data_IF_618670964973
#
_entry.id   IF_618670964973
#
_cell.length_a   1.000
_cell.length_b   1.000
_cell.length_c   1.000
_cell.angle_alpha   90.00
_cell.angle_beta   90.00
_cell.angle_gamma   90.00
#
_symmetry.space_group_name_H-M   'P 1'
#
loop_
_entity.id
_entity.type
_entity.pdbx_description
1 polymer ?
#
# COMPACT_ATOMS: atom_id res chain seq x y z
N UNK A 1 3.80 -4.51 -17.65
CA UNK A 1 2.64 -3.81 -17.09
C UNK A 1 2.70 -3.46 -15.76
N UNK A 2 2.03 -2.24 -15.51
CA UNK A 2 1.73 -1.00 -14.47
C UNK A 2 0.81 -1.93 -13.37
N UNK A 3 0.84 -1.98 -12.10
CA UNK A 3 -0.19 -2.97 -11.31
C UNK A 3 -0.88 -2.07 -11.30
N UNK A 4 -2.60 -2.60 -11.06
CA UNK A 4 -3.45 -1.99 -10.77
C UNK A 4 -3.67 -1.24 -9.26
N UNK A 5 -4.85 -0.66 -9.20
CA UNK A 5 -4.98 0.07 -7.42
C UNK A 5 -5.27 -1.07 -6.78
N UNK A 6 -6.54 -2.09 -7.15
CA UNK A 6 -6.50 -3.64 -6.88
C UNK A 6 -5.23 -3.97 -6.27
N UNK A 7 -4.62 -4.60 -7.45
CA UNK A 7 -3.38 -5.33 -7.14
C UNK A 7 -2.67 -4.90 -5.62
N UNK A 8 -2.30 -3.41 -6.16
CA UNK A 8 -1.71 -2.60 -4.99
C UNK A 8 -2.06 -2.42 -3.64
N UNK A 9 -3.75 -2.48 -3.77
CA UNK A 9 -4.45 -2.47 -2.38
C UNK A 9 -4.41 -3.53 -1.80
N UNK A 10 -4.36 -4.49 -2.38
CA UNK A 10 -4.21 -6.07 -1.30
C UNK A 10 -3.04 -6.86 -1.39
N UNK A 11 -1.51 -6.16 -2.12
CA UNK A 11 -0.55 -6.28 -1.64
C UNK A 11 -0.51 -5.46 -0.21
N UNK A 12 -0.80 -3.80 -0.18
CA UNK A 12 -0.68 -3.07 0.70
C UNK A 12 -1.29 -3.65 2.10
N UNK A 13 -2.59 -4.03 2.36
CA UNK A 13 -3.53 -5.27 2.60
C UNK A 13 -2.60 -6.28 3.50
N UNK A 14 -1.92 -6.75 2.68
CA UNK A 14 -1.67 -8.50 3.31
C UNK A 14 0.01 -7.83 3.35
N UNK A 15 0.69 -5.89 3.48
CA UNK A 15 1.96 -5.77 3.62
C UNK A 15 1.81 -5.30 5.30
N UNK A 16 0.54 -4.90 5.44
CA UNK A 16 -0.12 -4.22 7.37
C UNK A 16 -0.50 -5.07 7.66
N UNK A 17 -1.12 -6.02 7.46
CA UNK A 17 -1.41 -7.28 8.26
C UNK A 17 0.06 -8.35 8.55
N UNK A 18 0.77 -8.25 7.90
CA UNK A 18 2.06 -8.90 8.35
C UNK A 18 2.62 -8.33 9.20
N UNK A 19 2.97 -6.81 9.63
CA UNK A 19 3.52 -5.96 10.54
C UNK A 19 3.02 -5.34 11.46
N UNK A 20 1.50 -5.96 11.48
CA UNK A 20 0.38 -5.61 12.31
C UNK A 20 0.04 -7.22 13.32
N UNK A 21 0.97 -7.30 14.39
CA UNK A 21 0.16 -8.86 14.80
C UNK A 21 -0.53 -8.33 15.69
N UNK A 22 -0.72 -7.41 16.35
CA UNK A 22 -0.94 -6.92 17.60
C UNK A 22 -2.81 -6.87 17.65
N UNK A 23 -3.36 -6.79 16.27
CA UNK A 23 -4.87 -6.30 15.94
C UNK A 23 -5.39 -7.17 15.48
N UNK A 24 -7.00 -7.37 16.07
CA UNK A 24 -7.68 -8.46 15.49
C UNK A 24 -8.07 -7.76 13.73
N UNK A 25 -8.16 -9.09 13.23
CA UNK A 25 -8.67 -8.76 11.19
C UNK A 25 -9.48 -7.69 11.17
N UNK A 26 -10.77 -8.16 12.03
CA UNK A 26 -11.81 -6.93 11.68
C UNK A 26 -11.09 -5.03 11.77
N UNK A 27 -10.26 -5.29 12.68
CA UNK A 27 -9.82 -3.90 13.34
C UNK A 27 -9.21 -3.31 12.30
N UNK A 28 -7.82 -4.18 11.95
CA UNK A 28 -7.08 -3.53 10.53
C UNK A 28 -8.15 -3.56 9.37
N UNK A 29 -9.08 -4.28 9.12
CA UNK A 29 -9.58 -4.12 7.74
C UNK A 29 -10.52 -2.82 8.01
N UNK A 30 -11.26 -2.54 9.28
CA UNK A 30 -11.77 -1.11 9.17
C UNK A 30 -10.64 0.02 9.08
N UNK A 31 -9.60 -0.19 9.45
CA UNK A 31 -8.55 1.08 9.80
C UNK A 31 -8.00 1.01 8.10
N UNK A 32 -7.59 -0.01 7.14
CA UNK A 32 -7.60 -0.11 5.74
C UNK A 32 -9.02 0.72 5.47
N UNK A 33 -9.96 0.31 5.36
CA UNK A 33 -10.91 0.82 4.81
C UNK A 33 -10.83 2.59 5.18
N UNK A 34 -10.98 3.07 6.48
CA UNK A 34 -10.95 4.66 6.58
C UNK A 34 -9.80 5.01 5.82
N UNK A 35 -8.74 4.02 5.40
CA UNK A 35 -7.24 5.30 4.63
C UNK A 35 -7.37 4.63 3.40
N UNK A 36 -8.53 4.71 2.98
CA UNK A 36 -8.42 4.23 1.53
C UNK A 36 -7.96 5.60 0.20
N UNK A 37 -8.72 6.75 0.57
CA UNK A 37 -8.10 8.17 0.15
C UNK A 37 -6.75 8.18 0.51
N UNK A 38 -6.06 8.09 1.25
CA UNK A 38 -4.50 7.38 1.61
C UNK A 38 -4.03 7.31 0.19
N UNK A 39 -4.32 5.33 0.26
CA UNK A 39 -3.38 4.68 0.16
C UNK A 39 -3.73 5.13 -1.39
N UNK A 40 -5.15 5.32 -2.35
CA UNK A 40 -5.14 5.92 -3.19
C UNK A 40 -3.97 7.20 -4.16
N UNK A 41 -4.16 8.17 -2.98
CA UNK A 41 -2.93 9.23 -3.27
C UNK A 41 -1.44 8.23 -3.59
N UNK A 42 -1.45 7.63 -2.61
CA UNK A 42 0.34 6.73 -2.78
C UNK A 42 0.49 5.83 -3.99
N UNK A 43 -0.64 5.43 -4.52
CA UNK A 43 -0.71 4.23 -5.82
C UNK A 43 -0.60 5.51 -6.88
N UNK A 44 -1.06 6.99 -6.46
CA UNK A 44 -0.85 7.69 -7.87
C UNK A 44 0.47 8.12 -7.64
N UNK A 45 1.08 8.65 -6.94
CA UNK A 45 2.57 8.93 -6.83
C UNK A 45 3.20 7.95 -7.56
N UNK A 46 2.97 6.91 -6.91
CA UNK A 46 3.97 5.46 -7.47
C UNK A 46 3.55 5.19 -8.61
N UNK A 47 2.37 5.19 -8.87
CA UNK A 47 2.29 4.91 -10.71
C UNK A 47 2.92 5.94 -11.53
N UNK A 48 2.61 7.75 -10.79
CA UNK A 48 3.54 8.60 -11.78
C UNK A 48 5.13 8.14 -12.04
N UNK A 49 5.97 7.48 -10.81
CA UNK A 49 7.13 7.22 -10.45
C UNK A 49 7.11 6.45 -11.44
N UNK A 50 6.28 5.17 -12.01
CA UNK A 50 6.99 4.36 -12.50
C UNK A 50 6.03 4.55 -14.54
N UNK A 51 5.49 5.76 -14.65
CA UNK A 51 5.25 5.90 -16.04
C UNK A 51 5.96 6.59 -15.98
N UNK A 52 6.87 7.60 -15.25
CA UNK A 52 8.42 8.53 -15.98
C UNK A 52 9.12 7.68 -15.90
N UNK A 53 8.71 6.55 -15.63
CA UNK A 53 10.55 5.70 -15.79
C UNK A 53 11.35 5.63 -14.64
N UNK A 54 10.89 6.34 -13.80
CA UNK A 54 12.07 5.83 -12.21
C UNK A 54 11.80 4.88 -11.64
N UNK A 55 10.92 4.50 -11.83
CA UNK A 55 10.94 3.09 -11.13
C UNK A 55 10.81 1.87 -11.56
N UNK A 56 11.68 0.61 -11.08
CA UNK A 56 10.48 -0.95 -11.91
C UNK A 56 9.23 -1.33 -11.60
N UNK A 57 8.44 -2.30 -12.25
CA UNK A 57 7.36 -3.05 -11.52
C UNK A 57 8.32 -3.90 -10.07
N UNK A 58 9.33 -4.23 -9.89
CA UNK A 58 9.63 -4.49 -8.41
C UNK A 58 9.63 -3.58 -7.56
N UNK A 59 10.34 -2.25 -7.56
CA UNK A 59 10.54 -1.65 -6.80
C UNK A 59 8.87 -0.92 -6.47
N UNK A 60 7.73 -1.00 -7.54
CA UNK A 60 6.35 -0.31 -7.32
C UNK A 60 5.80 -1.15 -6.39
N UNK A 61 6.12 -2.61 -6.94
CA UNK A 61 4.90 -3.56 -5.75
C UNK A 61 5.79 -4.18 -4.77
N UNK A 62 7.33 -4.24 -4.53
CA UNK A 62 8.20 -4.24 -3.22
C UNK A 62 8.12 -2.87 -2.58
N UNK A 63 9.20 -1.91 -3.25
CA UNK A 63 9.76 -0.90 -2.29
C UNK A 63 8.08 0.26 -1.79
N UNK A 64 6.89 0.00 -3.04
CA UNK A 64 6.16 1.23 -2.79
C UNK A 64 5.10 0.57 -1.80
N UNK A 65 4.64 -0.58 -1.95
CA UNK A 65 3.69 -1.68 -0.88
C UNK A 65 4.30 -1.00 0.44
N UNK A 66 5.38 -2.00 0.55
CA UNK A 66 6.24 -1.74 2.01
C UNK A 66 6.01 -0.40 2.57
N UNK A 67 6.78 0.71 2.00
CA UNK A 67 6.43 2.07 2.08
C UNK A 67 4.92 2.62 2.57
N UNK A 68 4.08 2.12 2.02
CA UNK A 68 2.70 2.60 2.51
C UNK A 68 2.37 1.76 3.60
N UNK A 69 2.50 0.69 3.34
CA UNK A 69 2.04 -0.15 4.97
C UNK A 69 3.38 0.01 5.79
N UNK A 70 4.15 0.43 5.82
CA UNK A 70 5.31 1.35 6.74
C UNK A 70 4.10 2.88 7.53
N UNK A 71 3.92 2.76 6.77
CA UNK A 71 3.18 4.36 6.85
C UNK A 71 1.82 4.32 7.81
N UNK A 72 0.91 3.47 7.11
CA UNK A 72 -0.30 3.21 7.63
C UNK A 72 -0.07 2.56 9.17
N UNK A 73 0.88 1.85 9.23
CA UNK A 73 1.48 1.12 10.09
C UNK A 73 1.87 2.56 11.78
N UNK A 74 2.56 3.31 11.03
CA UNK A 74 2.72 4.75 11.95
C UNK A 74 1.65 5.40 12.29
N UNK A 75 0.59 5.55 11.60
CA UNK A 75 -0.54 6.73 11.77
C UNK A 75 -1.44 5.79 12.60
N UNK A 76 -1.90 4.75 12.52
CA UNK A 76 -2.39 4.54 13.69
C UNK A 76 -2.23 4.02 15.19
#
# INVERSE_FOLDING_TARGET
MKPTFEEFYEAVEQGFKKRWQVLEAEEAERYLASELDFIKIRYGEISKEYDDGLIDRKTFMIGGVASVAHCLEMMY
#
